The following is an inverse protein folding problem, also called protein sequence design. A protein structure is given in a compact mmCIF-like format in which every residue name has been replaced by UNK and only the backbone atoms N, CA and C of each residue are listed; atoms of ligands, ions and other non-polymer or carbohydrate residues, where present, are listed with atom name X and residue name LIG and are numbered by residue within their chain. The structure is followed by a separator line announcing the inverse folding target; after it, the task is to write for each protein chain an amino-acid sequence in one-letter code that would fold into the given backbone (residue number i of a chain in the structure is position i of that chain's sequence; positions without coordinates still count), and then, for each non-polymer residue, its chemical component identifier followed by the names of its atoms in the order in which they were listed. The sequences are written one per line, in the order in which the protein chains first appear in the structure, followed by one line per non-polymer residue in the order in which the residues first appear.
data_IF_149769864294
#
_entry.id   IF_149769864294
#
_cell.length_a   1.000
_cell.length_b   1.000
_cell.length_c   1.000
_cell.angle_alpha   90.00
_cell.angle_beta   90.00
_cell.angle_gamma   90.00
#
_symmetry.space_group_name_H-M   'P 1'
#
loop_
_entity.id
_entity.type
_entity.pdbx_description
1 polymer ?
#
# COMPACT_ATOMS: atom_id res chain seq x y z
N UNK A 1 5.58 37.25 -35.78
CA UNK A 1 5.50 37.25 -34.26
C UNK A 1 5.30 35.54 -34.04
N UNK A 2 6.06 34.41 -33.37
CA UNK A 2 5.40 33.26 -33.10
C UNK A 2 4.58 33.10 -32.15
N UNK A 3 3.77 31.85 -32.44
CA UNK A 3 2.40 31.60 -31.79
C UNK A 3 3.03 31.38 -30.23
N UNK A 4 2.28 31.99 -29.59
CA UNK A 4 2.58 31.36 -27.96
C UNK A 4 2.20 30.11 -27.91
N UNK A 5 3.01 29.28 -26.70
CA UNK A 5 2.60 28.02 -26.99
C UNK A 5 1.41 27.94 -25.95
N UNK A 6 0.76 26.86 -25.98
CA UNK A 6 -0.59 26.34 -25.05
C UNK A 6 -0.38 26.09 -23.65
N UNK A 7 -0.15 26.75 -23.26
CA UNK A 7 0.16 26.76 -21.56
C UNK A 7 -0.73 25.92 -20.63
N UNK A 8 -2.11 26.42 -20.80
CA UNK A 8 -3.46 26.05 -20.73
C UNK A 8 -3.28 24.24 -20.74
N UNK A 9 -3.52 23.87 -22.04
CA UNK A 9 -3.32 22.53 -22.05
C UNK A 9 -2.43 21.47 -21.48
N UNK A 10 -1.05 22.37 -21.01
CA UNK A 10 0.39 21.90 -20.08
C UNK A 10 -0.36 21.99 -18.94
N UNK A 11 -0.73 22.89 -18.59
CA UNK A 11 -1.72 23.22 -16.69
C UNK A 11 -2.27 21.47 -16.74
N UNK A 12 -3.38 21.78 -17.41
CA UNK A 12 -4.60 20.75 -17.29
C UNK A 12 -3.89 19.24 -17.49
N UNK A 13 -2.85 19.30 -18.23
CA UNK A 13 -2.22 17.41 -18.10
C UNK A 13 -1.01 17.58 -16.91
N UNK A 14 -0.77 18.74 -16.09
CA UNK A 14 -0.51 18.83 -14.92
C UNK A 14 -1.26 18.70 -13.87
N UNK A 15 -2.22 18.82 -13.92
CA UNK A 15 -3.62 18.74 -12.96
C UNK A 15 -4.06 17.46 -12.75
N UNK A 16 -4.52 16.47 -13.88
CA UNK A 16 -4.77 15.42 -14.20
C UNK A 16 -4.22 14.63 -13.70
N UNK A 17 -2.46 14.46 -14.14
CA UNK A 17 -1.50 13.89 -13.20
C UNK A 17 -1.54 13.75 -12.04
N UNK A 18 -1.66 15.01 -11.61
CA UNK A 18 -1.58 15.01 -9.92
C UNK A 18 -3.20 14.51 -9.28
N UNK A 19 -3.60 14.54 -10.03
CA UNK A 19 -5.07 13.81 -9.19
C UNK A 19 -4.96 12.92 -9.53
N UNK A 20 -4.73 12.06 -10.24
CA UNK A 20 -4.54 10.29 -10.34
C UNK A 20 -2.95 10.45 -9.17
N UNK A 21 -2.25 10.77 -9.10
CA UNK A 21 -0.99 10.29 -7.93
C UNK A 21 -1.72 10.79 -6.78
N UNK A 22 -2.72 11.47 -6.65
CA UNK A 22 -3.52 11.77 -5.18
C UNK A 22 -4.39 10.18 -4.65
N UNK A 23 -5.19 9.72 -6.06
CA UNK A 23 -5.73 9.05 -6.04
C UNK A 23 -5.29 7.45 -5.86
N UNK A 24 -4.35 7.89 -6.14
CA UNK A 24 -3.02 6.59 -6.06
C UNK A 24 -2.55 6.38 -4.61
N UNK A 25 -2.40 7.81 -4.19
CA UNK A 25 -2.04 7.65 -2.55
C UNK A 25 -3.34 7.24 -1.65
N UNK A 26 -4.27 7.86 -1.77
CA UNK A 26 -5.14 7.62 -0.96
C UNK A 26 -5.63 5.94 -1.22
N UNK A 27 -5.73 5.50 -2.20
CA UNK A 27 -5.96 3.72 -2.50
C UNK A 27 -4.92 3.22 -1.39
N UNK A 28 -3.93 3.23 -1.89
CA UNK A 28 -2.40 2.90 -0.69
C UNK A 28 -2.19 2.66 0.54
N UNK A 29 -3.07 4.24 0.81
CA UNK A 29 -3.15 4.35 2.43
C UNK A 29 -4.68 3.55 3.03
N UNK A 30 -5.17 3.37 1.98
CA UNK A 30 -7.07 2.77 2.35
C UNK A 30 -6.21 1.20 2.73
N UNK A 31 -5.16 0.31 1.70
CA UNK A 31 -4.71 -0.92 1.74
C UNK A 31 -3.80 -1.02 2.91
N UNK A 32 -2.76 0.20 3.09
CA UNK A 32 -2.25 0.14 4.52
C UNK A 32 -3.11 0.17 5.63
N UNK A 33 -4.73 0.84 6.13
CA UNK A 33 -5.22 0.65 7.06
C UNK A 33 -5.59 -0.96 7.12
N UNK A 34 -6.51 -1.72 6.19
CA UNK A 34 -6.63 -2.98 6.02
C UNK A 34 -5.24 -4.22 6.41
N UNK A 35 -4.25 -3.45 5.68
CA UNK A 35 -3.24 -4.54 6.25
C UNK A 35 -2.95 -4.66 7.36
N UNK A 36 -3.08 -3.20 8.32
CA UNK A 36 -2.52 -3.67 9.47
C UNK A 36 -3.36 -4.07 10.24
N UNK A 37 -4.50 -4.18 9.79
CA UNK A 37 -6.11 -4.72 10.83
C UNK A 37 -6.80 -3.32 11.30
N UNK A 38 -6.29 -1.44 10.90
CA UNK A 38 -6.70 -0.80 11.49
C UNK A 38 -8.26 -0.72 11.26
N UNK A 39 -8.84 -1.53 9.94
CA UNK A 39 -9.95 -1.25 9.39
C UNK A 39 -11.27 -2.05 10.57
N UNK A 40 -10.96 -2.84 11.54
CA UNK A 40 -11.65 -3.29 12.28
C UNK A 40 -12.38 -2.28 13.06
N UNK A 41 -11.25 -1.14 13.36
CA UNK A 41 -11.90 -0.12 14.26
C UNK A 41 -13.22 0.21 13.12
N UNK A 42 -14.16 1.55 14.52
CA UNK A 42 -15.12 2.16 13.59
C UNK A 42 -14.31 3.07 13.00
N UNK A 43 -15.54 4.19 11.98
CA UNK A 43 -15.32 5.32 11.42
C UNK A 43 -14.53 6.40 12.37
N UNK A 44 -15.34 6.12 13.24
CA UNK A 44 -15.30 7.15 14.68
C UNK A 44 -14.16 7.12 15.54
N UNK A 45 -13.60 5.47 15.87
CA UNK A 45 -12.63 5.02 16.37
C UNK A 45 -11.39 5.45 15.35
N UNK A 46 -11.02 5.22 13.88
CA UNK A 46 -10.52 5.59 13.38
C UNK A 46 -10.19 6.91 13.20
N UNK A 47 -11.19 7.64 13.00
CA UNK A 47 -10.35 8.93 12.75
C UNK A 47 -9.82 9.93 13.95
N UNK A 48 -10.38 9.21 15.33
CA UNK A 48 -10.02 9.51 16.45
C UNK A 48 -8.85 9.45 16.16
N UNK A 49 -8.14 8.04 16.47
CA UNK A 49 -7.24 8.01 16.12
C UNK A 49 -6.06 8.32 15.13
N UNK A 50 -6.46 8.86 14.08
CA UNK A 50 -5.37 9.57 12.78
C UNK A 50 -5.28 11.01 13.28
N UNK A 51 -6.52 11.53 13.82
CA UNK A 51 -5.92 12.97 14.47
C UNK A 51 -5.18 13.10 15.31
N UNK A 52 -5.17 12.22 16.43
CA UNK A 52 -4.09 11.88 17.00
C UNK A 52 -2.79 11.57 16.96
N UNK A 53 -2.54 10.86 15.47
CA UNK A 53 -1.29 10.75 14.80
C UNK A 53 -0.70 12.12 14.05
N UNK A 54 -2.00 12.50 13.80
CA UNK A 54 -1.49 13.79 13.12
C UNK A 54 -0.73 14.85 13.97
N UNK A 55 -1.47 14.76 14.87
CA UNK A 55 -1.04 15.95 16.17
C UNK A 55 0.12 15.67 16.61
N UNK A 56 0.35 14.54 16.38
CA UNK A 56 1.77 14.25 17.67
C UNK A 56 3.04 14.76 17.03
N UNK A 57 4.03 15.73 17.26
CA UNK A 57 5.18 16.07 16.92
C UNK A 57 6.40 15.36 17.94
N UNK A 58 5.95 14.49 18.80
CA UNK A 58 7.44 13.80 19.51
C UNK A 58 8.18 13.44 18.52
N UNK A 59 9.50 13.04 18.40
CA UNK A 59 9.88 13.12 17.15
C UNK A 59 10.44 11.24 17.98
N UNK A 60 10.77 10.83 19.11
CA UNK A 60 10.81 10.01 18.94
C UNK A 60 9.81 8.81 19.34
N UNK A 61 8.18 9.45 19.54
CA UNK A 61 7.28 8.61 18.71
C UNK A 61 7.31 8.13 17.55
N UNK A 62 7.18 8.96 16.92
CA UNK A 62 7.12 9.01 15.25
C UNK A 62 8.46 8.17 14.67
N UNK A 63 9.62 7.99 15.42
CA UNK A 63 10.70 7.37 14.88
C UNK A 63 10.28 6.03 15.54
N UNK A 64 9.68 5.43 16.68
CA UNK A 64 9.09 4.18 17.04
C UNK A 64 8.63 3.69 16.17
N UNK A 65 7.07 4.98 15.36
CA UNK A 65 6.30 4.02 14.70
C UNK A 65 6.81 3.82 13.43
N UNK A 66 7.91 4.59 12.70
CA UNK A 66 8.69 4.33 11.46
C UNK A 66 8.94 2.40 11.85
N UNK A 67 9.81 2.40 12.76
CA UNK A 67 10.67 1.13 12.87
C UNK A 67 9.74 0.26 12.53
N UNK A 68 8.69 -0.03 13.29
CA UNK A 68 7.50 -0.87 13.78
C UNK A 68 7.46 -0.62 12.32
N UNK A 69 6.63 -0.02 11.97
CA UNK A 69 5.95 0.00 10.43
C UNK A 69 7.09 -0.75 9.32
N UNK A 70 8.41 -0.11 9.38
CA UNK A 70 9.80 -0.82 8.49
C UNK A 70 9.68 -2.42 8.91
N UNK A 71 9.72 -2.67 9.97
CA UNK A 71 9.15 -4.25 10.35
C UNK A 71 8.28 -4.76 10.10
N UNK A 72 6.75 -4.44 10.14
CA UNK A 72 6.02 -4.99 9.23
C UNK A 72 6.35 -5.26 7.95
N UNK A 73 6.76 -4.10 7.35
CA UNK A 73 6.74 -4.31 5.45
C UNK A 73 7.75 -5.51 5.55
N UNK A 74 8.83 -5.26 6.36
CA UNK A 74 10.16 -6.62 5.78
C UNK A 74 8.88 -8.03 6.11
N UNK A 75 8.45 -7.43 7.27
CA UNK A 75 7.98 -9.13 7.51
C UNK A 75 6.76 -9.71 6.65
N UNK A 76 6.16 -8.71 6.54
CA UNK A 76 5.39 -9.18 5.21
C UNK A 76 6.01 -9.61 3.99
N UNK A 77 7.20 -8.73 3.43
CA UNK A 77 7.80 -9.35 2.09
C UNK A 77 8.95 -10.47 2.24
N UNK A 78 8.80 -10.86 3.42
CA UNK A 78 9.83 -12.11 4.15
C UNK A 78 8.91 -13.30 3.73
N UNK A 79 7.24 -13.00 4.47
CA UNK A 79 6.16 -14.54 4.65
C UNK A 79 5.89 -14.21 2.49
N UNK A 80 5.74 -13.56 1.96
CA UNK A 80 5.24 -13.26 0.57
C UNK A 80 6.85 -14.02 0.03
N UNK A 81 7.52 -13.79 0.21
CA UNK A 81 9.27 -14.64 -0.91
C UNK A 81 9.05 -16.01 0.00
N UNK A 82 8.90 -16.14 1.13
CA UNK A 82 8.89 -17.69 1.34
C UNK A 82 7.71 -18.27 0.77
N UNK A 83 6.61 -17.72 0.80
CA UNK A 83 5.40 -18.63 0.95
C UNK A 83 5.02 -19.22 -0.19
N UNK A 84 4.62 -20.43 -0.60
CA UNK A 84 4.41 -20.94 -1.98
C UNK A 84 3.23 -19.84 -2.75
N UNK A 85 3.60 -20.08 -3.96
CA UNK A 85 2.77 -19.75 -4.20
C UNK A 85 1.43 -20.15 -4.70
N UNK A 86 0.38 -19.53 -3.66
CA UNK A 86 -1.20 -20.28 -3.95
C UNK A 86 -1.82 -19.09 -4.44
N UNK A 87 -1.21 -18.88 -3.94
CA UNK A 87 -2.00 -18.15 -4.63
C UNK A 87 -2.51 -16.57 -4.11
N UNK A 88 -1.69 -17.51 -4.34
CA UNK A 88 -2.00 -15.93 -4.11
C UNK A 88 -2.48 -14.98 -4.12
N UNK A 89 -2.20 -15.56 -4.07
CA UNK A 89 -2.64 -14.99 -4.42
C UNK A 89 -2.61 -14.28 -4.53
N UNK A 90 -2.04 -14.74 -4.00
CA UNK A 90 -2.38 -14.96 -4.75
C UNK A 90 -2.15 -14.08 -4.71
N UNK A 91 -1.66 -15.14 -4.72
CA UNK A 91 -1.70 -15.38 -4.99
C UNK A 91 -1.65 -15.29 -5.37
N UNK A 92 -0.52 -16.56 -5.56
CA UNK A 92 -1.36 -16.53 -6.13
C UNK A 92 -0.74 -16.98 -6.02
N UNK A 93 -0.82 -17.07 -6.45
CA UNK A 93 -0.98 -17.80 -6.66
C UNK A 93 -0.69 -18.34 -7.08
N UNK A 94 0.03 -19.06 -6.66
CA UNK A 94 -0.55 -20.12 -7.32
C UNK A 94 -0.04 -19.73 -7.51
N UNK A 95 0.63 -20.52 -7.95
CA UNK A 95 0.12 -21.19 -8.53
C UNK A 95 0.56 -20.94 -8.31
N UNK A 96 0.80 -21.62 -7.78
CA UNK A 96 1.34 -22.44 -8.55
C UNK A 96 1.29 -22.62 -8.33
N UNK A 97 1.96 -22.96 -8.47
CA UNK A 97 1.76 -24.01 -8.29
C UNK A 97 1.98 -24.41 -8.22
N UNK A 98 2.42 -24.24 -8.11
CA UNK A 98 2.27 -25.08 -7.84
C UNK A 98 1.97 -25.38 -7.95
N UNK A 99 2.71 -25.79 -7.91
CA UNK A 99 2.53 -26.34 -7.40
C UNK A 99 2.09 -26.61 -7.81
N UNK A 100 2.81 -27.03 -7.77
CA UNK A 100 2.17 -27.51 -7.86
C UNK A 100 2.55 -27.95 -7.60
N UNK A 101 2.73 -28.10 -7.34
CA UNK A 101 2.51 -28.61 -7.78
C UNK A 101 2.37 -28.56 -7.40
N UNK A 102 2.50 -29.21 -7.59
CA UNK A 102 2.00 -29.45 -7.49
C UNK A 102 2.41 -29.36 -7.40
N UNK A 103 2.91 -29.91 -7.15
CA UNK A 103 2.48 -30.26 -7.60
C UNK A 103 2.50 -30.27 -6.98
N UNK A 104 2.43 -30.45 -7.26
CA UNK A 104 2.18 -30.70 -6.77
C UNK A 104 3.00 -30.55 -6.71
N UNK A 105 2.80 -30.92 -6.67
CA UNK A 105 2.58 -31.66 -6.73
C UNK A 105 2.97 -31.83 -5.94
N UNK A 106 3.37 -32.18 -6.03
CA UNK A 106 3.35 -33.07 -5.69
C UNK A 106 3.35 -33.39 -5.82
N UNK A 107 3.61 -33.28 -5.49
CA UNK A 107 3.74 -33.78 -5.57
C UNK A 107 3.98 -33.56 -5.36
N UNK A 108 4.17 -33.46 -5.47
CA UNK A 108 4.14 -33.57 -5.61
C UNK A 108 3.59 -33.38 -5.39
#
# INVERSE_FOLDING_TARGET
MRKPRNFDAELKSLEDKARDLTSRKVRQLGELVISTGADALSADELAGALIVLAETKDAAKREAWGKRGAAFFQGRARRTALAPNRDAGGASAQPGSKQPPSGGTRPA
#
